data_IF_433129254982
#
_entry.id   IF_433129254982
#
_cell.length_a   1.000
_cell.length_b   1.000
_cell.length_c   1.000
_cell.angle_alpha   90.00
_cell.angle_beta   90.00
_cell.angle_gamma   90.00
#
_symmetry.space_group_name_H-M   'P 1'
#
loop_
_entity.id
_entity.type
_entity.pdbx_description
1 polymer ?
#
# COMPACT_ATOMS: atom_id res chain seq x y z
N UNK A 1 2.93 10.61 -36.01
CA UNK A 1 2.78 10.20 -34.59
C UNK A 1 2.14 11.23 -34.00
N UNK A 2 1.06 11.01 -33.53
CA UNK A 2 0.17 12.07 -32.60
C UNK A 2 0.68 12.11 -31.38
N UNK A 3 0.92 13.40 -30.80
CA UNK A 3 1.36 14.06 -29.95
C UNK A 3 0.90 13.77 -28.62
N UNK A 4 -0.72 13.67 -28.67
CA UNK A 4 -1.04 13.29 -27.58
C UNK A 4 -1.02 11.45 -26.83
N UNK A 5 -0.62 10.79 -27.64
CA UNK A 5 0.21 9.46 -27.99
C UNK A 5 0.99 9.42 -27.16
N UNK A 6 2.18 10.32 -27.91
CA UNK A 6 3.73 10.61 -27.22
C UNK A 6 3.31 11.01 -25.54
N UNK A 7 2.95 12.05 -25.12
CA UNK A 7 2.51 12.50 -24.16
C UNK A 7 1.80 11.32 -22.95
N UNK A 8 0.95 10.74 -23.29
CA UNK A 8 0.41 9.88 -22.88
C UNK A 8 1.19 8.50 -22.33
N UNK A 9 1.79 8.08 -22.99
CA UNK A 9 3.36 7.09 -23.37
C UNK A 9 4.09 7.72 -22.47
N UNK A 10 4.70 9.02 -21.93
CA UNK A 10 5.35 9.38 -21.24
C UNK A 10 5.61 9.70 -19.63
N UNK A 11 3.84 9.71 -19.39
CA UNK A 11 3.23 9.51 -17.97
C UNK A 11 3.20 8.35 -17.93
N UNK A 12 2.66 7.67 -18.78
CA UNK A 12 2.87 6.21 -18.38
C UNK A 12 4.00 5.51 -17.58
N UNK A 13 4.86 6.26 -18.30
CA UNK A 13 6.24 5.89 -17.49
C UNK A 13 6.66 5.89 -16.20
N UNK A 14 6.46 6.67 -15.44
CA UNK A 14 6.41 7.29 -14.05
C UNK A 14 6.33 6.64 -12.95
N UNK A 15 5.41 5.81 -12.96
CA UNK A 15 4.75 4.82 -12.10
C UNK A 15 5.31 3.18 -12.57
N UNK A 16 5.51 3.19 -13.62
CA UNK A 16 6.31 2.00 -14.44
C UNK A 16 6.78 0.92 -13.99
N UNK A 17 5.85 -0.38 -13.44
CA UNK A 17 6.86 -1.43 -12.41
C UNK A 17 6.52 -1.23 -11.41
N UNK A 18 5.51 -0.35 -10.79
CA UNK A 18 5.05 -0.23 -9.27
C UNK A 18 3.49 -1.12 -9.17
N UNK A 19 3.36 -1.78 -8.37
CA UNK A 19 2.16 -1.94 -7.99
C UNK A 19 1.80 -1.96 -6.46
N UNK A 20 0.47 -1.02 -6.67
CA UNK A 20 0.09 -0.23 -5.43
C UNK A 20 -1.59 -1.14 -4.72
N UNK A 21 -1.60 -0.88 -3.30
CA UNK A 21 -2.74 -1.34 -2.89
C UNK A 21 -3.18 -0.09 -2.21
N UNK A 22 -4.29 0.06 -1.93
CA UNK A 22 -5.18 1.27 -0.88
C UNK A 22 -5.55 0.82 0.24
N UNK A 23 -5.16 1.19 1.22
CA UNK A 23 -5.86 1.26 2.79
C UNK A 23 -6.34 2.71 3.11
N UNK A 24 -7.58 2.59 3.68
CA UNK A 24 -8.39 3.68 4.41
C UNK A 24 -8.47 5.27 3.24
N UNK A 25 -8.42 5.20 1.91
CA UNK A 25 -8.47 5.62 1.15
C UNK A 25 -9.52 5.92 0.88
N UNK A 26 -10.36 4.98 0.83
CA UNK A 26 -11.47 5.06 0.16
C UNK A 26 -12.77 4.88 0.59
N UNK A 27 -14.02 5.21 0.46
CA UNK A 27 -14.88 5.20 1.77
C UNK A 27 -15.20 3.57 1.56
N UNK A 28 -15.73 3.32 2.71
CA UNK A 28 -16.74 1.32 2.74
C UNK A 28 -17.36 1.37 1.97
N UNK A 29 -17.90 0.84 0.81
CA UNK A 29 -18.83 0.43 0.37
C UNK A 29 -18.82 1.20 -1.35
N UNK A 30 -17.62 1.52 -1.43
CA UNK A 30 -17.58 2.48 -3.09
C UNK A 30 -16.36 1.00 -3.75
N UNK A 31 -16.67 1.52 -4.37
CA UNK A 31 -15.29 0.91 -5.65
C UNK A 31 -13.97 1.19 -5.81
N UNK A 32 -13.09 0.80 -5.50
CA UNK A 32 -11.87 1.28 -5.27
C UNK A 32 -11.64 2.16 -7.06
N UNK A 33 -11.73 1.44 -7.74
CA UNK A 33 -11.24 1.25 -9.42
C UNK A 33 -11.94 2.34 -9.71
N UNK A 34 -12.99 3.30 -8.97
CA UNK A 34 -13.69 4.41 -9.38
C UNK A 34 -12.79 5.75 -8.80
N UNK A 35 -12.45 5.33 -7.97
CA UNK A 35 -11.25 6.35 -7.14
C UNK A 35 -10.62 7.26 -7.86
N UNK A 36 -10.13 8.21 -7.72
CA UNK A 36 -9.72 9.09 -8.33
C UNK A 36 -8.04 8.98 -7.76
N UNK A 37 -7.18 8.29 -6.53
CA UNK A 37 -6.08 7.65 -6.90
C UNK A 37 -5.55 6.54 -7.04
N UNK A 38 -6.52 5.77 -7.17
CA UNK A 38 -6.49 4.64 -8.04
C UNK A 38 -6.50 4.95 -9.91
N UNK A 39 -7.30 5.79 -10.56
CA UNK A 39 -7.68 6.16 -11.99
C UNK A 39 -6.09 6.99 -12.20
N UNK A 40 -5.60 7.57 -11.07
CA UNK A 40 -4.13 8.65 -11.25
C UNK A 40 -3.17 7.76 -11.11
N UNK A 41 -2.80 6.76 -10.38
CA UNK A 41 -1.71 5.87 -10.18
C UNK A 41 -1.50 5.09 -11.64
N UNK A 42 -2.96 4.08 -12.10
CA UNK A 42 -3.11 3.31 -13.12
C UNK A 42 -2.53 4.45 -14.71
N UNK A 43 -3.43 5.70 -14.76
CA UNK A 43 -3.22 6.85 -15.70
C UNK A 43 -1.34 7.08 -15.82
N UNK A 44 -0.36 6.46 -14.33
CA UNK A 44 0.99 6.98 -14.50
C UNK A 44 1.59 5.54 -14.74
N UNK A 45 1.15 4.43 -15.08
CA UNK A 45 1.27 3.53 -15.38
C UNK A 45 2.05 2.51 -14.51
N UNK A 46 0.98 2.73 -13.02
CA UNK A 46 1.20 1.14 -12.28
C UNK A 46 0.21 0.64 -12.93
N UNK A 47 0.72 -0.57 -11.75
CA UNK A 47 -0.98 -1.74 -11.59
C UNK A 47 -1.82 -1.22 -10.21
N UNK A 48 -2.85 -1.51 -9.90
CA UNK A 48 -3.57 -1.40 -8.69
C UNK A 48 -3.91 -2.54 -8.80
N UNK A 49 -4.20 -3.24 -7.26
CA UNK A 49 -4.66 -4.38 -6.79
C UNK A 49 -5.77 -3.97 -5.77
N UNK A 50 -6.66 -4.51 -5.16
CA UNK A 50 -7.27 -4.67 -3.68
C UNK A 50 -6.42 -4.71 -2.69
N UNK A 51 -5.86 -5.95 -2.75
CA UNK A 51 -5.49 -6.60 -1.40
C UNK A 51 -3.47 -6.78 -1.97
N UNK A 52 -2.77 -6.83 -0.57
CA UNK A 52 -1.79 -6.99 -0.76
C UNK A 52 -1.33 -8.40 -1.54
N UNK A 53 -0.24 -8.50 -2.64
CA UNK A 53 0.32 -10.01 -3.49
C UNK A 53 1.67 -9.52 -3.77
N UNK A 54 2.44 -10.51 -3.95
CA UNK A 54 4.00 -10.81 -4.17
C UNK A 54 4.23 -9.92 -5.14
N UNK A 55 3.26 -9.37 -5.98
CA UNK A 55 4.10 -8.20 -6.76
C UNK A 55 3.94 -6.65 -5.85
N UNK A 56 2.85 -6.27 -4.88
CA UNK A 56 3.18 -5.63 -4.29
C UNK A 56 4.33 -4.96 -4.09
N UNK A 57 4.43 -3.54 -4.47
CA UNK A 57 5.93 -2.56 -4.08
C UNK A 57 5.09 -1.53 -2.70
N UNK A 58 3.99 -1.22 -3.03
CA UNK A 58 3.66 0.51 -2.57
C UNK A 58 2.33 -0.09 -1.86
N UNK A 59 2.23 0.30 -0.21
CA UNK A 59 0.31 0.58 0.15
C UNK A 59 0.26 2.19 0.25
N UNK A 60 -0.24 2.42 -0.02
CA UNK A 60 -1.31 4.22 -0.03
C UNK A 60 -1.76 3.74 0.86
N UNK A 61 -1.82 4.60 2.11
CA UNK A 61 -2.28 4.24 3.11
C UNK A 61 -2.61 5.60 4.13
N UNK A 62 -3.89 5.82 4.50
CA UNK A 62 -4.60 6.91 5.26
C UNK A 62 -4.65 6.30 6.53
N UNK A 63 -4.22 7.19 7.41
CA UNK A 63 -4.40 6.58 9.16
C UNK A 63 -6.13 6.94 9.64
N UNK A 64 -6.53 6.40 9.87
CA UNK A 64 -7.72 6.87 10.57
C UNK A 64 -7.70 7.31 12.16
N UNK A 65 -7.29 8.06 12.77
CA UNK A 65 -7.37 8.36 14.04
C UNK A 65 -5.88 7.22 14.90
N UNK A 66 -6.69 7.86 16.47
CA UNK A 66 -5.54 6.96 17.13
C UNK A 66 -5.87 5.45 17.33
N UNK A 67 -4.52 4.71 16.69
CA UNK A 67 -4.56 2.89 16.24
C UNK A 67 -5.23 2.72 14.61
N UNK A 68 -5.11 3.92 13.98
CA UNK A 68 -5.54 3.12 12.47
C UNK A 68 -4.80 2.09 11.51
N UNK A 69 -3.71 1.36 12.19
CA UNK A 69 -3.37 0.58 11.95
C UNK A 69 -4.69 -0.84 11.46
N UNK A 70 -4.02 -0.58 9.98
CA UNK A 70 -5.10 -1.88 9.37
C UNK A 70 -4.54 -3.13 9.05
N UNK A 71 -5.16 -4.34 8.66
CA UNK A 71 -4.65 -5.65 8.49
C UNK A 71 -3.39 -5.48 7.09
N UNK A 72 -3.95 -4.71 6.31
CA UNK A 72 -2.92 -4.41 5.00
C UNK A 72 -1.67 -3.61 5.57
N UNK A 73 -1.93 -2.76 6.46
CA UNK A 73 -1.16 -2.13 7.40
C UNK A 73 0.08 -3.49 7.49
N UNK A 74 -0.17 -4.38 8.73
CA UNK A 74 0.44 -5.45 9.71
C UNK A 74 0.86 -5.99 7.98
N UNK A 75 0.47 -6.40 7.58
CA UNK A 75 0.85 -7.47 6.10
C UNK A 75 2.28 -6.99 5.35
N UNK A 76 1.91 -5.82 4.74
CA UNK A 76 2.74 -5.18 4.18
C UNK A 76 4.46 -4.61 5.20
N UNK A 77 3.75 -4.41 6.56
CA UNK A 77 5.24 -4.28 7.40
C UNK A 77 5.73 -5.60 7.93
N UNK A 78 4.90 -6.79 8.15
CA UNK A 78 5.32 -8.13 8.29
C UNK A 78 6.24 -8.58 7.16
N UNK A 79 5.53 -8.45 5.64
CA UNK A 79 6.39 -9.07 4.56
C UNK A 79 7.48 -8.12 4.33
N UNK A 80 8.27 -7.30 4.46
CA UNK A 80 8.79 -5.85 4.20
C UNK A 80 8.92 -6.09 2.52
N UNK A 81 9.84 -5.19 2.73
CA UNK A 81 10.10 -4.54 0.86
C UNK A 81 8.55 -3.72 0.16
N UNK A 82 7.79 -3.00 1.36
CA UNK A 82 6.63 -2.89 0.43
C UNK A 82 6.80 -1.26 1.38
N UNK A 83 6.90 -0.52 0.64
CA UNK A 83 6.53 0.95 0.89
C UNK A 83 5.52 1.54 1.14
N UNK A 84 5.38 1.79 2.66
CA UNK A 84 3.95 2.45 3.17
C UNK A 84 4.17 4.08 2.68
N UNK A 85 3.24 4.28 2.11
CA UNK A 85 3.26 5.86 1.70
C UNK A 85 1.39 6.81 1.82
N UNK A 86 1.63 7.93 2.10
CA UNK A 86 0.16 8.58 2.06
C UNK A 86 0.06 9.35 0.64
N UNK A 87 -1.05 9.15 0.47
CA UNK A 87 -1.74 9.37 -1.21
C UNK A 87 -1.18 10.54 -1.56
N UNK A 88 -0.69 11.65 -0.80
CA UNK A 88 0.21 13.07 -1.41
C UNK A 88 0.98 12.35 -1.99
N UNK A 89 1.68 10.84 -2.03
CA UNK A 89 2.99 10.65 -2.46
C UNK A 89 2.64 10.13 -4.32
N UNK A 90 1.28 10.20 -4.22
CA UNK A 90 0.58 9.36 -5.71
C UNK A 90 -0.15 10.91 -6.72
N UNK A 91 -0.26 11.76 -6.07
CA UNK A 91 -0.43 13.57 -5.87
C UNK A 91 1.11 13.60 -6.77
N UNK A 92 2.14 13.54 -5.98
CA UNK A 92 3.53 14.11 -5.95
C UNK A 92 4.15 13.63 -7.10
N UNK A 93 3.97 12.81 -7.53
CA UNK A 93 4.30 11.65 -8.70
C UNK A 93 3.57 12.74 -10.02
N UNK A 94 2.46 12.74 -10.06
CA UNK A 94 1.30 13.28 -10.35
C UNK A 94 1.74 14.67 -10.97
N UNK A 95 2.32 15.58 -10.16
CA UNK A 95 2.28 16.84 -10.30
C UNK A 95 3.91 17.00 -10.87
N UNK A 96 4.99 15.98 -10.37
CA UNK A 96 6.31 16.48 -10.61
C UNK A 96 6.91 15.55 -12.40
N UNK A 97 5.52 14.70 -12.72
CA UNK A 97 5.79 13.70 -13.57
C UNK A 97 7.36 12.76 -13.71
N UNK A 98 7.12 12.24 -12.58
CA UNK A 98 8.34 11.69 -12.58
C UNK A 98 7.90 10.66 -10.87
N UNK A 99 8.59 9.60 -10.48
CA UNK A 99 8.27 8.78 -9.39
C UNK A 99 9.25 9.32 -8.47
N UNK A 100 8.38 10.03 -7.67
CA UNK A 100 9.63 10.73 -6.29
C UNK A 100 9.51 9.60 -5.03
N UNK A 101 10.45 10.17 -3.97
CA UNK A 101 11.35 9.25 -3.34
C UNK A 101 10.00 9.02 -2.56
N UNK A 102 9.63 7.70 -2.26
CA UNK A 102 8.70 7.60 -1.08
C UNK A 102 9.32 7.89 0.54
N UNK A 103 10.05 8.22 0.72
CA UNK A 103 10.47 8.38 1.95
C UNK A 103 10.08 9.30 2.68
N UNK A 104 9.99 10.64 1.75
CA UNK A 104 9.31 11.87 2.05
C UNK A 104 7.89 12.00 2.32
N UNK A 105 6.99 10.69 2.24
CA UNK A 105 5.73 10.62 1.52
C UNK A 105 5.72 9.68 2.59
N UNK A 106 6.49 9.10 3.78
CA UNK A 106 5.47 8.09 4.96
C UNK A 106 4.64 8.87 5.72
N UNK A 107 3.74 8.22 6.02
CA UNK A 107 2.68 8.89 6.96
C UNK A 107 3.17 9.65 8.14
N UNK A 108 2.34 10.29 8.74
CA UNK A 108 2.80 11.72 9.31
C UNK A 108 3.46 10.85 10.73
N UNK A 109 2.97 9.74 11.43
CA UNK A 109 3.10 9.02 12.62
C UNK A 109 3.46 7.97 12.07
N UNK A 110 4.63 7.32 11.28
CA UNK A 110 4.98 6.17 10.55
C UNK A 110 5.56 5.34 12.00
N UNK A 111 6.36 5.88 12.39
CA UNK A 111 6.93 5.20 13.53
C UNK A 111 6.04 4.08 14.62
N UNK A 112 4.74 4.66 15.01
CA UNK A 112 4.09 4.04 15.93
C UNK A 112 3.45 2.75 15.33
N UNK A 113 2.72 3.90 13.96
CA UNK A 113 2.06 2.83 12.64
C UNK A 113 3.06 1.65 13.24
N UNK A 114 4.53 1.39 12.53
CA UNK A 114 5.31 0.55 12.35
C UNK A 114 5.50 -0.29 13.26
N UNK A 115 5.64 0.20 14.49
CA UNK A 115 5.78 -0.53 15.77
C UNK A 115 4.36 -1.26 15.97
N UNK A 116 3.47 -0.63 16.06
CA UNK A 116 2.14 -1.44 16.51
C UNK A 116 1.62 -2.35 15.11
N UNK A 117 1.97 -2.21 14.04
CA UNK A 117 1.60 -3.28 13.11
C UNK A 117 2.81 -4.69 13.14
N UNK A 118 3.89 -4.23 13.94
CA UNK A 118 5.05 -5.00 13.91
C UNK A 118 4.37 -5.97 15.31
N UNK A 119 4.29 -5.32 16.15
CA UNK A 119 3.73 -5.78 17.69
C UNK A 119 2.44 -6.89 16.91
N UNK A 120 1.24 -6.46 16.13
CA UNK A 120 0.09 -7.12 16.17
C UNK A 120 0.91 -8.35 15.17
N UNK A 121 1.80 -8.77 14.10
CA UNK A 121 2.17 -9.88 13.84
C UNK A 121 2.78 -10.68 14.88
N UNK A 122 3.75 -9.76 15.59
CA UNK A 122 4.53 -11.17 16.50
C UNK A 122 3.28 -11.65 17.38
N UNK A 123 1.93 -10.99 18.13
CA UNK A 123 0.87 -11.50 18.55
C UNK A 123 0.04 -12.50 17.73
N UNK A 124 -0.04 -12.33 16.18
CA UNK A 124 -0.71 -13.15 15.15
C UNK A 124 0.17 -14.78 15.53
N UNK A 125 1.83 -14.54 14.90
CA UNK A 125 2.60 -15.85 15.03
C UNK A 125 2.73 -16.87 16.13
N UNK A 126 2.52 -15.95 17.69
CA UNK A 126 2.57 -16.49 18.65
C UNK A 126 1.43 -17.61 18.71
N UNK A 127 0.00 -16.90 18.85
CA UNK A 127 -1.04 -17.73 18.93
C UNK A 127 -1.04 -18.99 17.73
N UNK A 128 -0.64 -18.83 16.47
CA UNK A 128 -0.40 -19.86 15.83
C UNK A 128 0.40 -21.37 16.09
N UNK A 129 1.43 -20.65 16.16
CA UNK A 129 2.39 -21.81 17.35
C UNK A 129 1.82 -22.29 18.42
N UNK A 130 1.44 -21.79 19.24
CA UNK A 130 0.52 -22.00 19.98
C UNK A 130 -1.00 -23.35 19.61
N UNK A 131 -1.70 -22.75 19.31
CA UNK A 131 -2.25 -23.63 18.34
C UNK A 131 -2.21 -24.81 17.98
N UNK A 132 -1.06 -25.25 16.84
CA UNK A 132 -0.52 -26.38 16.53
C UNK A 132 0.10 -27.30 17.89
N UNK A 133 1.40 -26.76 18.64
CA UNK A 133 1.34 -27.40 19.58
C UNK A 133 -0.15 -28.34 20.26
N UNK A 134 -1.14 -27.56 20.67
CA UNK A 134 -1.89 -28.07 21.44
C UNK A 134 -3.17 -29.42 20.47
N UNK A 135 -2.69 -28.69 19.03
CA UNK A 135 -3.33 -29.94 18.03
C UNK A 135 -2.72 -30.77 18.03
N UNK A 136 -1.29 -31.25 17.69
CA UNK A 136 -0.60 -32.37 17.84
C UNK A 136 -0.32 -33.10 19.37
N UNK A 137 -0.65 -32.95 20.55
CA UNK A 137 -0.81 -33.65 21.74
C UNK A 137 -2.19 -34.63 22.12
N UNK A 138 -2.74 -34.79 21.06
CA UNK A 138 -3.77 -35.65 21.12
C UNK A 138 -3.57 -36.91 20.02
N UNK A 139 -3.01 -38.01 20.52
CA UNK A 139 -3.10 -39.22 20.20
C UNK A 139 -2.88 -40.25 21.36
#
# INVERSE_FOLDING_TARGET
RDVRVLIRQQYARILKGSALVFSGVFHTGTVPEHGREWKAAESMGAMCDKNIAARTTHLVYVSRGEGGVTDKVVEAVHRGGVQVVSPEWVQACRSAWEKVDEELFRPRNWEAIRQEAEARAGRAAKKRKMGELTASGGH
#
